data_IF_121668025206
#
_entry.id   IF_121668025206
#
_cell.length_a   1.000
_cell.length_b   1.000
_cell.length_c   1.000
_cell.angle_alpha   90.00
_cell.angle_beta   90.00
_cell.angle_gamma   90.00
#
_symmetry.space_group_name_H-M   'P 1'
#
loop_
_entity.id
_entity.type
_entity.pdbx_description
1 polymer ?
#
# COMPACT_ATOMS: atom_id res chain seq x y z
N UNK A 1 10.17 -2.42 7.29
CA UNK A 1 8.45 -2.47 7.65
C UNK A 1 8.27 -1.86 9.06
N UNK A 2 7.43 -0.76 8.97
CA UNK A 2 7.36 0.18 10.38
C UNK A 2 5.79 -0.80 10.50
N UNK A 3 5.90 -0.69 12.19
CA UNK A 3 4.93 -1.31 12.67
C UNK A 3 3.40 -0.03 12.72
N UNK A 4 2.40 -0.91 12.42
CA UNK A 4 0.59 -0.23 13.22
C UNK A 4 1.11 0.51 14.11
N UNK A 5 0.11 1.28 14.96
CA UNK A 5 -0.36 1.50 16.12
C UNK A 5 -1.83 0.66 16.29
N UNK A 6 -2.36 0.46 17.38
CA UNK A 6 -3.38 -0.20 17.41
C UNK A 6 -4.63 0.58 17.38
N UNK A 7 -5.77 0.21 16.48
CA UNK A 7 -7.40 0.93 16.30
C UNK A 7 -7.75 0.77 17.89
N UNK A 8 -8.36 2.20 18.29
CA UNK A 8 -8.83 2.28 18.72
C UNK A 8 -10.64 2.52 18.64
N UNK A 9 -11.58 1.31 19.51
CA UNK A 9 -12.58 1.72 19.03
C UNK A 9 -13.45 3.15 19.31
N UNK A 10 -14.68 3.07 18.83
CA UNK A 10 -15.72 4.62 19.75
C UNK A 10 -16.61 4.02 20.24
N UNK A 11 -16.46 4.28 21.94
CA UNK A 11 -17.65 4.19 22.74
C UNK A 11 -19.06 4.87 21.89
N UNK A 12 -19.99 4.56 22.08
CA UNK A 12 -20.85 5.10 21.41
C UNK A 12 -21.57 5.60 22.73
N UNK A 13 -21.66 6.53 22.90
CA UNK A 13 -22.77 7.83 24.03
C UNK A 13 -24.00 7.37 23.79
N UNK A 14 -24.76 7.26 24.52
CA UNK A 14 -26.94 6.82 24.47
C UNK A 14 -26.70 8.53 24.61
N UNK A 15 -27.40 8.85 23.62
CA UNK A 15 -28.72 10.48 23.85
C UNK A 15 -30.06 9.47 23.60
N UNK A 16 -30.21 9.76 24.92
CA UNK A 16 -31.82 9.58 25.42
C UNK A 16 -32.65 10.67 25.01
N UNK A 17 -33.68 9.60 23.93
CA UNK A 17 -34.72 9.94 23.73
C UNK A 17 -35.81 10.79 24.56
N UNK A 18 -35.90 11.92 24.75
CA UNK A 18 -36.64 12.96 25.10
C UNK A 18 -38.01 13.16 24.93
N UNK A 19 -38.41 12.07 25.79
CA UNK A 19 -40.20 12.30 26.13
C UNK A 19 -40.65 13.59 26.02
N UNK A 20 -41.94 13.76 25.35
CA UNK A 20 -42.52 15.19 24.85
C UNK A 20 -43.78 15.04 26.29
N UNK A 21 -42.90 15.67 27.93
CA UNK A 21 -44.31 15.39 28.29
C UNK A 21 -45.44 16.84 28.29
N UNK A 22 -46.24 16.17 28.04
CA UNK A 22 -47.68 17.41 28.41
C UNK A 22 -48.23 17.38 29.82
N UNK A 23 -48.72 18.66 30.16
CA UNK A 23 -48.89 18.97 31.40
C UNK A 23 -50.33 18.55 31.29
N UNK A 24 -50.97 17.86 32.67
CA UNK A 24 -52.25 16.74 33.06
C UNK A 24 -52.51 18.23 33.59
N UNK A 25 -54.30 18.26 33.53
CA UNK A 25 -54.98 19.10 33.75
C UNK A 25 -55.60 19.04 35.44
N UNK A 26 -55.40 20.13 37.04
CA UNK A 26 -55.78 19.43 37.37
C UNK A 26 -57.10 19.69 37.88
N UNK A 27 -58.20 19.13 38.29
CA UNK A 27 -59.15 18.71 38.37
C UNK A 27 -59.18 17.77 39.92
N UNK A 28 -59.48 19.06 41.47
CA UNK A 28 -59.97 17.50 42.31
C UNK A 28 -61.07 18.97 42.96
N UNK A 29 -62.12 18.32 42.62
CA UNK A 29 -63.31 18.60 43.47
C UNK A 29 -62.65 18.05 44.56
N UNK A 30 -62.97 18.95 46.09
CA UNK A 30 -63.12 18.24 47.32
C UNK A 30 -64.39 18.39 48.56
N UNK A 31 -65.03 17.70 48.80
CA UNK A 31 -66.32 18.22 49.79
C UNK A 31 -66.24 18.37 51.35
N UNK A 32 -67.15 19.02 51.55
CA UNK A 32 -67.55 19.69 53.43
C UNK A 32 -66.68 19.01 54.19
N UNK A 33 -67.09 19.27 55.26
CA UNK A 33 -67.15 18.72 56.75
C UNK A 33 -67.88 19.60 57.50
N UNK A 34 -68.80 19.50 57.81
CA UNK A 34 -70.07 19.66 59.42
C UNK A 34 -69.33 20.40 60.77
N UNK A 35 -70.44 21.66 61.01
CA UNK A 35 -70.31 21.58 62.59
C UNK A 35 -71.58 22.18 63.04
N UNK A 36 -71.97 20.92 63.71
CA UNK A 36 -73.99 21.36 64.21
C UNK A 36 -73.11 21.79 65.77
N UNK A 37 -74.59 23.13 65.49
CA UNK A 37 -74.78 23.42 67.44
C UNK A 37 -75.99 24.44 67.34
N UNK A 38 -76.94 23.45 67.83
CA UNK A 38 -78.30 23.89 68.35
C UNK A 38 -78.81 25.15 69.13
N UNK A 39 -79.32 25.91 69.16
CA UNK A 39 -79.88 26.65 69.99
C UNK A 39 -81.78 27.06 69.43
N UNK A 40 -82.73 26.40 70.04
CA UNK A 40 -83.90 26.28 69.49
C UNK A 40 -84.77 28.00 70.57
N UNK A 41 -85.75 28.35 69.50
CA UNK A 41 -87.30 29.26 70.04
C UNK A 41 -86.53 30.70 70.76
N UNK A 42 -87.80 30.94 69.64
CA UNK A 42 -88.74 32.52 69.92
C UNK A 42 -88.18 33.52 68.96
N UNK A 43 -88.78 33.69 67.60
CA UNK A 43 -89.43 34.70 67.04
C UNK A 43 -90.22 34.84 65.87
N UNK A 44 -91.46 34.50 65.84
CA UNK A 44 -92.02 34.31 64.52
C UNK A 44 -92.62 35.92 64.81
N UNK A 45 -92.06 36.89 64.22
CA UNK A 45 -92.56 37.86 63.64
C UNK A 45 -91.61 39.02 62.78
N UNK A 46 -90.50 38.33 62.27
CA UNK A 46 -89.71 39.30 61.16
C UNK A 46 -89.22 38.92 60.01
N UNK A 47 -89.98 37.62 59.38
CA UNK A 47 -89.70 37.39 58.28
C UNK A 47 -90.31 37.67 57.02
N UNK A 48 -91.17 39.21 56.71
CA UNK A 48 -91.42 39.91 56.07
C UNK A 48 -90.46 41.47 55.79
N UNK A 49 -89.65 41.38 56.39
CA UNK A 49 -88.66 42.29 56.12
C UNK A 49 -87.11 41.80 55.88
N UNK A 50 -87.06 40.28 55.42
CA UNK A 50 -85.86 39.91 54.76
C UNK A 50 -86.16 40.80 53.18
N UNK A 51 -85.62 41.98 53.12
CA UNK A 51 -85.54 43.04 51.34
C UNK A 51 -86.20 42.03 50.60
N UNK A 52 -86.86 42.47 50.29
CA UNK A 52 -88.05 42.49 48.58
C UNK A 52 -86.50 43.18 47.88
N UNK A 53 -85.59 41.82 47.58
CA UNK A 53 -84.58 42.18 46.50
C UNK A 53 -84.94 42.84 45.56
N UNK A 54 -84.17 43.83 45.03
CA UNK A 54 -84.49 44.11 43.83
C UNK A 54 -83.93 43.35 42.56
N UNK A 55 -85.22 42.71 42.47
CA UNK A 55 -85.38 41.65 41.24
C UNK A 55 -84.88 42.03 40.07
N UNK A 56 -84.65 43.30 40.10
CA UNK A 56 -83.91 43.86 38.66
C UNK A 56 -82.61 44.37 38.97
N UNK A 57 -81.98 44.43 39.96
CA UNK A 57 -80.72 44.28 40.36
C UNK A 57 -80.72 42.87 40.14
N UNK A 58 -80.90 41.68 40.78
CA UNK A 58 -80.70 40.13 40.61
C UNK A 58 -80.47 40.26 38.46
N UNK A 59 -81.30 40.41 37.96
CA UNK A 59 -81.35 40.83 36.45
C UNK A 59 -80.28 41.49 36.15
N UNK A 60 -79.98 42.67 36.38
CA UNK A 60 -78.99 43.50 35.64
C UNK A 60 -77.68 42.90 36.06
N UNK A 61 -77.03 42.35 37.32
CA UNK A 61 -76.22 41.53 37.45
C UNK A 61 -75.60 40.26 36.56
N UNK A 62 -76.96 39.71 36.34
CA UNK A 62 -76.78 38.61 35.48
C UNK A 62 -77.06 38.93 33.96
N UNK A 63 -77.32 39.98 33.56
CA UNK A 63 -77.18 40.47 32.06
C UNK A 63 -75.53 40.76 32.45
N UNK A 64 -74.82 41.73 32.90
CA UNK A 64 -73.60 42.39 32.93
C UNK A 64 -72.88 40.63 32.99
N UNK A 65 -72.82 40.03 33.57
CA UNK A 65 -72.34 38.44 33.87
C UNK A 65 -71.98 38.15 32.45
N UNK A 66 -73.52 37.65 31.68
CA UNK A 66 -73.49 37.12 30.57
C UNK A 66 -72.99 38.07 29.16
N UNK A 67 -72.81 39.37 29.48
CA UNK A 67 -72.02 40.48 28.83
C UNK A 67 -70.48 40.03 28.76
N UNK A 68 -69.68 40.04 29.64
CA UNK A 68 -68.56 39.61 30.12
C UNK A 68 -68.06 38.32 30.07
N UNK A 69 -68.91 37.70 29.95
CA UNK A 69 -69.15 35.86 28.96
C UNK A 69 -68.87 36.10 27.78
N UNK A 70 -69.77 36.76 26.79
CA UNK A 70 -69.78 37.26 25.47
C UNK A 70 -68.28 37.66 25.12
N UNK A 71 -68.27 38.70 26.27
CA UNK A 71 -66.92 39.44 25.51
C UNK A 71 -65.48 38.67 25.56
N UNK A 72 -65.42 37.93 26.59
CA UNK A 72 -64.30 36.80 26.82
C UNK A 72 -64.63 35.43 25.79
N UNK A 73 -65.67 35.10 25.14
CA UNK A 73 -65.68 34.31 24.40
C UNK A 73 -65.28 34.78 22.74
N UNK A 74 -65.44 36.23 22.94
CA UNK A 74 -65.27 36.43 21.53
C UNK A 74 -63.49 36.91 21.29
N UNK A 75 -63.07 37.55 22.63
CA UNK A 75 -61.48 37.31 22.76
C UNK A 75 -61.16 35.58 22.37
N UNK A 76 -61.36 35.23 23.41
CA UNK A 76 -60.74 33.29 23.15
C UNK A 76 -61.19 33.38 21.43
N UNK A 77 -62.06 32.99 21.12
CA UNK A 77 -62.16 33.26 19.23
C UNK A 77 -60.93 33.54 18.77
N UNK A 78 -61.38 34.92 18.59
CA UNK A 78 -59.87 36.22 18.15
C UNK A 78 -58.42 35.48 18.27
N UNK A 79 -58.17 35.12 19.67
CA UNK A 79 -56.73 34.57 20.25
C UNK A 79 -56.70 33.03 19.34
N UNK A 80 -57.75 32.30 19.39
CA UNK A 80 -57.81 31.01 18.32
C UNK A 80 -57.30 31.35 17.20
N UNK A 81 -58.49 31.89 16.33
CA UNK A 81 -57.55 32.48 15.00
C UNK A 81 -56.81 32.81 14.11
N UNK A 82 -55.87 33.59 15.60
CA UNK A 82 -54.53 34.41 15.84
C UNK A 82 -53.60 32.98 15.36
N UNK A 83 -53.56 32.33 16.27
CA UNK A 83 -52.87 30.97 16.37
C UNK A 83 -52.91 30.06 15.29
N UNK A 84 -53.98 29.92 15.11
CA UNK A 84 -54.00 29.07 13.55
C UNK A 84 -53.58 29.79 12.77
N UNK A 85 -53.78 30.57 12.41
CA UNK A 85 -53.50 31.74 11.29
C UNK A 85 -51.81 31.95 10.87
N UNK A 86 -51.14 32.20 12.44
CA UNK A 86 -49.71 31.68 12.85
C UNK A 86 -48.74 30.59 12.55
N UNK A 87 -49.81 29.75 12.81
CA UNK A 87 -49.19 28.29 13.22
C UNK A 87 -49.33 27.84 11.13
N UNK A 88 -50.16 28.14 10.53
CA UNK A 88 -50.58 27.82 9.49
C UNK A 88 -49.57 28.75 8.46
N UNK A 89 -48.77 29.93 8.56
CA UNK A 89 -47.93 30.82 8.16
C UNK A 89 -46.86 30.43 8.12
N UNK A 90 -46.75 29.84 9.58
CA UNK A 90 -45.04 29.11 9.96
C UNK A 90 -45.05 27.97 9.25
N UNK A 91 -45.74 27.03 8.48
CA UNK A 91 -46.05 26.00 7.84
C UNK A 91 -45.17 25.87 5.98
N UNK A 92 -46.61 27.15 5.89
CA UNK A 92 -46.37 27.75 4.68
C UNK A 92 -44.91 28.29 4.26
N UNK A 93 -44.00 29.12 5.31
CA UNK A 93 -42.85 29.47 4.68
C UNK A 93 -42.03 28.28 5.00
N UNK A 94 -41.77 27.08 5.79
CA UNK A 94 -41.14 26.29 5.50
C UNK A 94 -41.16 25.29 4.64
N UNK A 95 -42.76 25.30 4.32
CA UNK A 95 -42.55 24.47 2.97
C UNK A 95 -42.36 25.46 1.70
N UNK A 96 -42.53 26.43 1.70
CA UNK A 96 -41.39 27.70 0.53
C UNK A 96 -39.93 27.61 0.44
N UNK A 97 -39.56 27.21 1.84
CA UNK A 97 -38.01 27.67 2.12
C UNK A 97 -37.55 25.90 1.30
N UNK A 98 -38.40 24.65 1.32
CA UNK A 98 -38.03 23.49 0.85
C UNK A 98 -38.26 23.79 -0.58
N UNK A 99 -39.62 24.62 -0.95
CA UNK A 99 -39.70 24.31 -2.29
C UNK A 99 -38.67 25.09 -2.91
N UNK A 100 -38.04 26.12 -3.12
CA UNK A 100 -37.62 27.05 -3.06
C UNK A 100 -35.63 26.60 -3.00
N UNK A 101 -35.68 25.25 -2.54
CA UNK A 101 -34.27 25.25 -2.11
C UNK A 101 -33.50 25.68 -1.25
N UNK A 102 -34.15 26.46 -0.24
CA UNK A 102 -33.32 27.32 0.55
C UNK A 102 -33.73 26.76 1.96
N UNK A 103 -34.26 25.56 2.07
CA UNK A 103 -34.28 25.18 3.69
C UNK A 103 -33.02 24.89 4.15
N UNK A 104 -32.28 25.33 5.15
CA UNK A 104 -31.09 25.16 5.64
C UNK A 104 -30.64 23.84 5.89
N UNK A 105 -31.66 23.40 6.88
CA UNK A 105 -31.54 22.24 7.95
C UNK A 105 -31.51 20.58 6.62
N UNK A 106 -31.60 20.98 5.17
CA UNK A 106 -30.94 20.21 3.94
C UNK A 106 -29.51 20.53 3.17
N UNK A 107 -29.83 22.10 3.00
CA UNK A 107 -28.33 22.58 2.15
C UNK A 107 -27.17 22.49 3.12
N UNK A 108 -27.07 22.68 4.37
CA UNK A 108 -26.15 22.39 5.22
C UNK A 108 -25.27 21.48 4.99
N UNK A 109 -25.64 20.27 5.13
CA UNK A 109 -25.54 18.35 5.06
C UNK A 109 -25.07 17.98 3.50
N UNK A 110 -25.18 19.00 2.79
CA UNK A 110 -25.71 19.17 1.16
C UNK A 110 -24.18 19.42 0.93
N UNK A 111 -24.07 20.65 1.62
CA UNK A 111 -22.63 21.28 0.86
C UNK A 111 -21.44 20.79 1.99
N UNK A 112 -21.35 20.17 3.52
CA UNK A 112 -20.76 19.61 3.93
C UNK A 112 -19.90 18.03 3.28
N UNK A 113 -20.94 17.33 2.81
CA UNK A 113 -21.47 16.00 1.79
C UNK A 113 -20.10 16.44 0.66
N UNK A 114 -20.57 17.54 -0.47
CA UNK A 114 -19.58 18.24 -1.39
C UNK A 114 -18.54 18.85 -1.08
N UNK A 115 -17.77 19.26 -0.08
CA UNK A 115 -16.93 19.64 0.23
C UNK A 115 -16.09 18.17 0.57
N UNK A 116 -16.36 17.21 1.38
CA UNK A 116 -15.70 15.71 1.34
C UNK A 116 -15.39 14.95 0.54
N UNK A 117 -16.40 15.14 -0.77
CA UNK A 117 -16.27 14.77 -2.11
C UNK A 117 -14.86 15.21 -2.92
N UNK A 118 -15.63 16.51 -2.54
CA UNK A 118 -13.72 17.27 -3.16
C UNK A 118 -12.81 16.96 -2.53
N UNK A 119 -12.78 16.99 -1.22
CA UNK A 119 -11.13 16.85 -0.32
C UNK A 119 -10.71 15.33 -1.03
N UNK A 120 -11.96 14.25 -1.25
CA UNK A 120 -11.37 12.97 -1.48
C UNK A 120 -10.93 12.74 -2.83
N UNK A 121 -11.35 13.43 -3.63
CA UNK A 121 -11.19 13.54 -5.24
C UNK A 121 -9.82 14.25 -5.59
N UNK A 122 -9.18 15.67 -4.31
CA UNK A 122 -7.89 16.02 -4.50
C UNK A 122 -6.97 15.39 -3.95
N UNK A 123 -7.02 14.51 -2.56
CA UNK A 123 -5.98 13.64 -2.22
C UNK A 123 -6.20 12.55 -3.10
N UNK A 124 -7.18 12.01 -3.64
CA UNK A 124 -7.11 10.97 -4.76
C UNK A 124 -5.76 11.40 -5.98
N UNK A 125 -6.08 12.17 -6.06
CA UNK A 125 -5.40 13.07 -7.31
C UNK A 125 -3.86 13.24 -7.06
N UNK A 126 -3.55 14.18 -5.81
CA UNK A 126 -2.23 13.69 -5.24
C UNK A 126 -1.91 12.37 -5.17
N UNK A 127 -2.63 11.41 -4.46
CA UNK A 127 -1.85 10.36 -4.33
C UNK A 127 -1.54 9.79 -5.69
N UNK A 128 -1.94 9.87 -6.37
CA UNK A 128 -1.82 9.22 -8.29
C UNK A 128 -0.61 9.83 -8.43
N UNK A 129 -0.80 11.31 -8.16
CA UNK A 129 0.89 11.82 -8.62
C UNK A 129 2.02 11.04 -8.03
N UNK A 130 2.16 11.48 -6.67
CA UNK A 130 2.79 10.34 -5.67
C UNK A 130 3.72 9.04 -6.43
N UNK A 131 2.37 8.30 -6.74
CA UNK A 131 2.59 7.16 -7.58
C UNK A 131 3.10 7.05 -8.50
N UNK A 132 3.00 8.02 -9.78
CA UNK A 132 3.50 7.77 -10.79
C UNK A 132 5.19 8.30 -10.49
N UNK A 133 5.30 9.54 -9.75
CA UNK A 133 6.63 9.97 -9.23
C UNK A 133 7.75 9.08 -8.37
N UNK A 134 6.83 7.63 -7.77
CA UNK A 134 7.99 6.86 -7.34
C UNK A 134 8.34 5.76 -8.56
N UNK A 135 6.80 5.58 -9.49
CA UNK A 135 7.31 4.31 -10.29
C UNK A 135 8.54 5.26 -11.46
N UNK A 136 8.35 6.69 -11.88
CA UNK A 136 9.55 7.05 -12.44
C UNK A 136 11.16 7.21 -12.05
N UNK A 137 11.13 7.33 -10.69
CA UNK A 137 12.12 7.41 -10.20
C UNK A 137 12.87 6.11 -9.67
N UNK A 138 11.96 4.51 -9.56
CA UNK A 138 12.29 3.30 -9.73
C UNK A 138 13.05 3.02 -11.00
N UNK A 139 12.24 3.25 -11.91
CA UNK A 139 13.04 3.64 -13.39
C UNK A 139 13.98 4.28 -13.79
N UNK A 140 14.07 5.48 -13.19
CA UNK A 140 15.14 5.73 -13.64
C UNK A 140 16.45 5.24 -13.03
N UNK A 141 16.35 5.19 -11.57
CA UNK A 141 17.29 4.25 -10.81
C UNK A 141 18.13 3.32 -11.34
N UNK A 142 17.09 2.25 -11.94
CA UNK A 142 17.37 1.35 -12.69
C UNK A 142 17.92 1.11 -13.83
N UNK A 143 17.31 2.39 -14.78
CA UNK A 143 18.42 2.57 -16.21
C UNK A 143 19.98 3.02 -15.49
N UNK A 144 19.91 4.09 -14.73
CA UNK A 144 21.66 4.50 -13.72
C UNK A 144 22.06 3.45 -13.65
N UNK A 145 21.65 2.55 -12.67
CA UNK A 145 22.68 1.05 -12.16
C UNK A 145 22.47 0.22 -13.42
N UNK A 146 22.26 -0.09 -13.95
CA UNK A 146 22.15 -0.63 -15.40
C UNK A 146 23.11 -0.59 -16.20
N UNK A 147 23.43 1.22 -16.54
CA UNK A 147 24.74 1.38 -17.35
C UNK A 147 25.80 1.72 -16.72
N UNK A 148 25.85 1.75 -15.19
CA UNK A 148 26.94 1.81 -14.29
C UNK A 148 27.46 0.42 -14.74
N UNK A 149 26.69 -0.58 -14.37
CA UNK A 149 27.04 -2.08 -14.35
C UNK A 149 27.79 -2.20 -15.32
N UNK A 150 27.16 -1.83 -16.48
CA UNK A 150 27.92 -1.98 -17.69
C UNK A 150 29.13 -1.78 -18.51
N UNK A 151 29.37 0.20 -17.53
CA UNK A 151 30.21 0.16 -17.85
C UNK A 151 31.77 -0.01 -17.34
N UNK A 152 31.31 -1.04 -15.53
CA UNK A 152 32.04 -1.57 -14.47
C UNK A 152 32.67 -2.69 -15.30
N UNK A 153 31.65 -3.20 -15.76
CA UNK A 153 31.96 -4.79 -16.48
C UNK A 153 33.19 -4.65 -17.63
N UNK A 154 32.87 -3.82 -18.82
CA UNK A 154 33.60 -2.80 -19.68
C UNK A 154 35.29 -3.04 -19.22
N UNK A 155 35.24 -2.20 -18.27
CA UNK A 155 36.84 -1.62 -17.72
C UNK A 155 37.15 -2.83 -16.99
N UNK A 156 36.43 -3.96 -16.41
CA UNK A 156 36.98 -4.62 -16.10
C UNK A 156 37.66 -6.09 -16.43
N UNK A 157 36.93 -6.35 -17.78
CA UNK A 157 37.21 -6.69 -18.68
C UNK A 157 38.55 -6.42 -19.43
N UNK A 158 38.42 -5.01 -19.83
CA UNK A 158 39.46 -4.85 -20.59
C UNK A 158 40.91 -4.89 -20.01
N UNK A 159 40.71 -4.54 -18.07
CA UNK A 159 42.16 -4.58 -17.17
C UNK A 159 42.40 -6.28 -16.93
N UNK A 160 41.06 -7.10 -16.62
CA UNK A 160 41.87 -8.65 -17.03
C UNK A 160 42.26 -9.36 -18.31
N UNK A 161 42.03 -8.68 -19.66
CA UNK A 161 42.77 -8.76 -20.31
C UNK A 161 43.89 -8.03 -20.79
N UNK A 162 44.52 -6.70 -19.86
CA UNK A 162 45.61 -6.43 -20.16
C UNK A 162 46.65 -7.27 -18.95
N UNK A 163 46.32 -7.62 -17.74
CA UNK A 163 46.79 -8.08 -17.13
C UNK A 163 47.35 -9.09 -17.58
N UNK A 164 46.44 -10.45 -18.27
CA UNK A 164 46.48 -11.24 -19.07
C UNK A 164 47.57 -11.35 -20.26
N UNK A 165 47.77 -10.68 -20.95
CA UNK A 165 48.54 -10.25 -21.92
C UNK A 165 50.51 -9.82 -21.31
N UNK A 166 49.95 -9.14 -20.15
CA UNK A 166 51.23 -8.54 -19.63
C UNK A 166 52.22 -9.45 -18.95
N UNK A 167 51.53 -10.80 -18.02
CA UNK A 167 51.15 -11.65 -17.47
C UNK A 167 52.62 -12.63 -19.17
N UNK A 168 51.47 -12.49 -19.74
CA UNK A 168 52.37 -13.67 -20.81
C UNK A 168 53.40 -13.02 -21.42
N UNK A 169 53.68 -11.71 -21.53
CA UNK A 169 54.83 -11.12 -21.98
C UNK A 169 56.04 -11.48 -21.06
N UNK A 170 55.73 -11.33 -19.42
CA UNK A 170 56.83 -11.53 -18.26
C UNK A 170 57.14 -13.16 -18.53
N UNK A 171 56.48 -14.31 -18.88
CA UNK A 171 56.50 -15.51 -19.00
C UNK A 171 57.65 -15.64 -20.50
N UNK A 172 57.27 -15.09 -21.53
CA UNK A 172 58.11 -15.14 -22.54
C UNK A 172 59.26 -14.36 -22.28
N UNK A 173 59.79 -13.22 -21.19
CA UNK A 173 60.50 -13.24 -20.85
C UNK A 173 61.74 -13.35 -20.11
N UNK A 174 60.63 -14.03 -19.22
CA UNK A 174 61.50 -14.91 -18.66
C UNK A 174 62.45 -16.35 -19.17
N UNK A 175 61.25 -17.01 -20.10
CA UNK A 175 61.62 -18.18 -20.95
C UNK A 175 63.33 -17.82 -21.80
N UNK A 176 63.15 -16.91 -22.53
CA UNK A 176 64.06 -15.96 -22.72
C UNK A 176 65.22 -15.95 -22.23
N UNK A 177 65.18 -15.57 -20.55
CA UNK A 177 66.41 -15.80 -19.52
C UNK A 177 66.75 -16.97 -19.66
N UNK A 178 65.59 -17.93 -19.13
CA UNK A 178 65.90 -19.12 -18.54
C UNK A 178 66.59 -19.86 -19.55
N UNK A 179 66.43 -19.62 -21.03
CA UNK A 179 66.98 -20.56 -21.83
C UNK A 179 68.46 -19.93 -22.16
N UNK A 180 68.74 -18.38 -22.18
CA UNK A 180 70.21 -17.60 -21.69
C UNK A 180 70.98 -18.35 -20.85
N UNK A 181 70.46 -18.32 -19.80
CA UNK A 181 71.28 -18.82 -18.62
C UNK A 181 71.62 -20.43 -18.69
N UNK A 182 70.59 -21.32 -19.07
CA UNK A 182 70.96 -22.42 -19.79
C UNK A 182 72.03 -22.76 -20.44
N UNK A 183 72.08 -21.94 -21.45
CA UNK A 183 73.04 -21.82 -22.61
C UNK A 183 74.18 -21.58 -22.02
N UNK A 184 74.71 -21.12 -21.09
CA UNK A 184 75.59 -20.26 -20.62
C UNK A 184 76.33 -21.44 -19.40
N UNK A 185 76.31 -23.20 -19.21
CA UNK A 185 76.73 -23.90 -18.90
C UNK A 185 77.14 -24.82 -19.50
N UNK A 186 76.37 -25.11 -20.82
CA UNK A 186 77.07 -25.66 -21.61
C UNK A 186 77.34 -25.21 -23.23
N UNK A 187 78.79 -25.31 -23.12
CA UNK A 187 79.44 -25.05 -24.67
C UNK A 187 78.41 -25.25 -25.92
N UNK A 188 77.99 -24.58 -27.00
CA UNK A 188 77.15 -24.56 -27.72
C UNK A 188 78.17 -26.02 -28.78
N UNK A 189 76.72 -26.91 -28.89
CA UNK A 189 77.18 -28.26 -29.61
C UNK A 189 76.97 -27.16 -30.79
N UNK A 190 77.61 -27.61 -32.10
CA UNK A 190 78.06 -26.90 -33.50
C UNK A 190 76.45 -26.74 -33.73
N UNK A 191 75.98 -25.12 -34.10
CA UNK A 191 74.86 -25.06 -34.75
C UNK A 191 75.40 -25.43 -35.99
N UNK A 192 74.91 -27.07 -36.81
CA UNK A 192 74.86 -27.46 -38.07
C UNK A 192 73.31 -26.52 -38.19
N UNK A 193 74.22 -25.98 -39.07
CA UNK A 193 73.42 -25.02 -40.00
C UNK A 193 72.25 -25.99 -40.73
N UNK A 194 71.09 -26.10 -40.17
CA UNK A 194 70.34 -27.34 -40.53
C UNK A 194 69.49 -25.72 -42.02
N UNK A 195 69.96 -25.97 -42.77
CA UNK A 195 69.23 -25.00 -44.32
C UNK A 195 67.95 -24.27 -43.96
N UNK A 196 67.59 -23.30 -43.65
CA UNK A 196 66.35 -22.92 -43.58
C UNK A 196 65.41 -22.74 -44.76
N UNK A 197 65.23 -23.97 -44.93
CA UNK A 197 64.27 -24.41 -46.29
C UNK A 197 63.35 -23.36 -46.40
N UNK A 198 63.13 -22.31 -47.40
CA UNK A 198 62.16 -21.13 -47.27
C UNK A 198 61.26 -22.54 -47.83
N UNK A 199 60.12 -22.47 -47.56
CA UNK A 199 59.25 -23.40 -48.15
C UNK A 199 57.67 -23.14 -46.79
N UNK A 200 56.74 -23.54 -47.03
CA UNK A 200 55.48 -23.08 -46.42
C UNK A 200 55.13 -23.67 -45.35
N UNK A 201 55.04 -22.98 -44.60
CA UNK A 201 55.20 -22.92 -42.74
C UNK A 201 53.88 -24.25 -42.72
N UNK A 202 54.02 -25.01 -42.15
CA UNK A 202 53.09 -26.26 -41.74
C UNK A 202 52.85 -25.35 -40.18
N UNK A 203 51.80 -24.45 -39.72
CA UNK A 203 51.46 -24.45 -38.58
C UNK A 203 50.62 -24.87 -38.39
N UNK A 204 50.71 -26.27 -37.49
CA UNK A 204 49.61 -27.11 -37.27
C UNK A 204 48.82 -26.59 -35.79
N UNK A 205 47.65 -25.90 -36.19
CA UNK A 205 46.28 -25.25 -35.49
C UNK A 205 45.74 -26.40 -34.09
N UNK A 206 46.49 -27.11 -33.70
CA UNK A 206 46.29 -27.85 -32.86
C UNK A 206 46.56 -27.51 -31.63
N UNK A 207 45.61 -27.95 -30.48
CA UNK A 207 45.52 -27.36 -29.23
C UNK A 207 46.81 -28.40 -28.54
N UNK A 208 47.16 -27.85 -27.17
CA UNK A 208 48.11 -28.71 -26.91
C UNK A 208 47.66 -30.00 -26.17
N UNK A 209 46.21 -30.09 -25.97
CA UNK A 209 45.71 -31.59 -25.47
C UNK A 209 46.26 -32.43 -26.79
N UNK A 210 46.04 -31.95 -28.00
CA UNK A 210 46.20 -33.19 -29.26
C UNK A 210 47.53 -33.37 -29.95
N UNK A 211 48.58 -31.96 -29.33
CA UNK A 211 49.86 -32.35 -29.49
C UNK A 211 50.41 -33.23 -28.23
N UNK A 212 49.77 -33.61 -27.60
CA UNK A 212 50.15 -34.16 -26.00
C UNK A 212 49.82 -35.52 -26.23
N UNK A 213 48.74 -35.76 -26.64
CA UNK A 213 48.22 -37.45 -26.75
C UNK A 213 49.10 -37.73 -28.37
N UNK A 214 49.70 -36.95 -29.30
CA UNK A 214 50.36 -37.60 -30.58
C UNK A 214 51.57 -37.66 -29.82
N UNK A 215 51.94 -36.90 -29.38
CA UNK A 215 53.57 -37.33 -28.73
C UNK A 215 53.95 -38.55 -27.80
N UNK A 216 52.43 -39.03 -27.15
CA UNK A 216 52.22 -40.22 -26.27
C UNK A 216 51.99 -41.30 -27.42
N UNK A 217 51.34 -40.91 -28.57
CA UNK A 217 51.56 -41.85 -29.83
C UNK A 217 52.55 -42.68 -29.96
N UNK A 218 53.50 -41.00 -30.84
CA UNK A 218 54.45 -41.41 -30.95
C UNK A 218 55.55 -42.51 -29.90
N UNK A 219 55.77 -41.91 -28.39
CA UNK A 219 56.51 -42.53 -27.94
C UNK A 219 55.83 -43.96 -27.67
N UNK A 220 54.83 -44.57 -27.53
CA UNK A 220 54.70 -45.84 -27.69
C UNK A 220 54.74 -47.09 -28.73
N UNK A 221 54.78 -46.21 -30.14
CA UNK A 221 55.25 -46.52 -31.73
C UNK A 221 56.68 -46.79 -31.58
N UNK A 222 57.28 -45.29 -30.47
CA UNK A 222 59.06 -45.90 -30.45
C UNK A 222 59.71 -46.90 -29.72
N UNK A 223 59.14 -47.27 -28.79
CA UNK A 223 59.58 -48.16 -27.92
C UNK A 223 59.02 -49.55 -28.48
N UNK A 224 57.72 -49.99 -28.96
CA UNK A 224 57.12 -50.71 -29.84
C UNK A 224 58.17 -51.15 -31.08
N UNK A 225 58.90 -50.39 -31.83
CA UNK A 225 59.88 -50.33 -32.85
C UNK A 225 60.97 -50.46 -32.23
N UNK A 226 61.58 -50.09 -31.10
CA UNK A 226 62.48 -50.58 -29.86
C UNK A 226 62.19 -52.51 -30.03
N UNK A 227 61.55 -52.51 -29.73
CA UNK A 227 61.10 -53.90 -28.73
C UNK A 227 61.11 -54.79 -30.55
N UNK A 228 60.22 -54.63 -31.07
CA UNK A 228 60.44 -55.31 -32.58
C UNK A 228 61.68 -55.48 -32.99
N UNK A 229 62.70 -54.21 -33.27
CA UNK A 229 64.29 -54.05 -33.30
C UNK A 229 64.99 -55.03 -32.60
N UNK A 230 64.53 -55.23 -31.40
CA UNK A 230 65.56 -55.79 -30.26
C UNK A 230 64.90 -57.72 -30.67
N UNK A 231 63.74 -57.80 -30.99
CA UNK A 231 63.33 -59.37 -31.16
C UNK A 231 63.47 -59.70 -32.63
N UNK A 232 63.63 -58.81 -33.84
CA UNK A 232 64.04 -59.33 -35.06
C UNK A 232 65.50 -59.55 -34.94
N UNK A 233 66.66 -58.55 -33.99
CA UNK A 233 67.85 -59.00 -33.80
C UNK A 233 68.31 -60.45 -33.13
N UNK A 234 67.48 -60.65 -32.45
CA UNK A 234 67.22 -62.12 -31.38
C UNK A 234 66.69 -63.15 -32.76
N UNK A 235 65.85 -62.52 -33.51
CA UNK A 235 65.33 -64.10 -34.79
C UNK A 235 66.86 -64.04 -35.77
N UNK A 236 67.46 -63.08 -35.95
CA UNK A 236 69.19 -62.98 -36.72
C UNK A 236 70.04 -63.96 -36.18
N UNK A 237 70.01 -64.05 -34.83
CA UNK A 237 70.87 -64.51 -34.41
C UNK A 237 70.40 -65.86 -34.19
N UNK A 238 69.50 -66.63 -34.12
CA UNK A 238 68.69 -67.87 -34.18
C UNK A 238 68.58 -68.54 -35.34
N UNK A 239 68.65 -67.64 -36.54
CA UNK A 239 68.78 -68.32 -37.67
C UNK A 239 70.42 -68.63 -38.12
N UNK A 240 71.25 -67.93 -37.61
CA UNK A 240 72.58 -68.18 -37.68
C UNK A 240 73.16 -69.11 -37.30
N UNK A 241 72.56 -69.37 -35.80
CA UNK A 241 73.00 -70.28 -35.29
C UNK A 241 72.57 -71.93 -36.26
N UNK A 242 71.32 -72.13 -36.64
CA UNK A 242 71.05 -73.11 -37.40
C UNK A 242 72.23 -73.21 -38.48
N UNK A 243 71.96 -72.29 -39.28
CA UNK A 243 72.86 -72.20 -40.82
C UNK A 243 74.48 -72.97 -40.14
N UNK A 244 75.31 -72.88 -39.13
CA UNK A 244 76.24 -73.03 -38.49
C UNK A 244 76.04 -74.72 -38.08
N UNK A 245 74.98 -75.45 -37.86
CA UNK A 245 74.80 -76.89 -37.52
C UNK A 245 74.71 -77.73 -39.17
N UNK A 246 75.23 -77.05 -39.74
CA UNK A 246 74.51 -78.24 -41.22
C UNK A 246 75.95 -78.36 -41.70
N UNK A 247 77.29 -77.33 -41.62
CA UNK A 247 78.50 -77.30 -42.37
C UNK A 247 79.78 -78.05 -41.20
N UNK A 248 79.37 -78.96 -40.22
CA UNK A 248 80.42 -79.88 -39.93
C UNK A 248 79.97 -81.07 -39.25
#
# INVERSE_FOLDING_TARGET
MPAQPPVREPEEEMEAGKESQLPEANGELEQVRENERGGEETMEESMEEREKMDDEDCERRRGECLDEMLDLEKQFHELKEKLFRERLNQVKVKLDEVLTGKAGEYREPLAALQNSMQIRTQVAGVYRELCLQVIRHRHECELQGAKQHLESEQSLLFDAMKTELLEKIRRLEEDRQNMDLTSGTLKPPQIVKVALVSGPFIVYMLRDIDILEDWTAIKKVKIKVSILFLNSDTMRVKVDCVLNEIIH
#
